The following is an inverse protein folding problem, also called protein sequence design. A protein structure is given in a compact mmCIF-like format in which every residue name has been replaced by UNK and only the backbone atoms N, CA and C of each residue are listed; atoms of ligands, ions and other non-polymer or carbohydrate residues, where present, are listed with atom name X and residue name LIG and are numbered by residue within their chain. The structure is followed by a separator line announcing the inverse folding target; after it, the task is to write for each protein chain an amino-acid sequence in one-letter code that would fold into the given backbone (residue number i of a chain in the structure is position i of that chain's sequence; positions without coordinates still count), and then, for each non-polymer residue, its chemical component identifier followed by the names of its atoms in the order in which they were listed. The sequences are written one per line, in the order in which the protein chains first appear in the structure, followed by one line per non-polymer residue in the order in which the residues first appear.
data_IF_362261176763
#
_entry.id   IF_362261176763
#
_cell.length_a   1.000
_cell.length_b   1.000
_cell.length_c   1.000
_cell.angle_alpha   90.00
_cell.angle_beta   90.00
_cell.angle_gamma   90.00
#
_symmetry.space_group_name_H-M   'P 1'
#
loop_
_entity.id
_entity.type
_entity.pdbx_description
1 polymer ?
#
# COMPACT_ATOMS: atom_id res chain seq x y z
N UNK A 1 -10.31 -12.19 -20.23
CA UNK A 1 -11.05 -13.44 -21.23
C UNK A 1 -12.11 -12.38 -22.25
N UNK A 2 -12.96 -11.68 -21.64
CA UNK A 2 -13.79 -10.99 -22.63
C UNK A 2 -12.63 -10.04 -22.80
N UNK A 3 -12.11 -9.24 -22.84
CA UNK A 3 -10.45 -8.29 -23.59
C UNK A 3 -10.21 -8.82 -24.52
N UNK A 4 -9.66 -10.47 -24.44
CA UNK A 4 -8.74 -10.44 -25.23
C UNK A 4 -9.60 -10.97 -26.74
N UNK A 5 -10.95 -11.85 -26.68
CA UNK A 5 -12.03 -11.76 -27.39
C UNK A 5 -12.30 -10.91 -28.05
N UNK A 6 -12.54 -9.42 -27.44
CA UNK A 6 -13.21 -8.21 -27.55
C UNK A 6 -12.34 -7.24 -28.65
N UNK A 7 -11.07 -7.88 -28.03
CA UNK A 7 -9.92 -6.85 -29.40
C UNK A 7 -9.70 -8.22 -30.15
N UNK A 8 -10.12 -8.85 -30.81
CA UNK A 8 -9.26 -9.92 -31.66
C UNK A 8 -9.65 -9.77 -33.09
N UNK A 9 -10.53 -9.04 -33.34
CA UNK A 9 -11.14 -8.63 -34.07
C UNK A 9 -10.37 -7.34 -34.75
N UNK A 10 -9.99 -6.50 -33.82
CA UNK A 10 -9.30 -4.93 -33.93
C UNK A 10 -7.89 -5.34 -34.41
N UNK A 11 -7.60 -5.42 -36.25
CA UNK A 11 -6.46 -4.73 -36.32
C UNK A 11 -5.63 -3.69 -35.58
N UNK A 12 -4.73 -3.71 -35.58
CA UNK A 12 -3.58 -2.67 -34.91
C UNK A 12 -3.31 -1.53 -35.77
N UNK A 13 -4.59 -0.68 -35.77
CA UNK A 13 -4.30 0.48 -36.33
C UNK A 13 -2.98 1.34 -36.15
N UNK A 14 -1.91 1.52 -36.15
CA UNK A 14 -0.61 2.41 -35.68
C UNK A 14 -1.39 3.84 -35.67
N UNK A 15 -2.67 4.10 -35.04
CA UNK A 15 -2.63 5.44 -34.67
C UNK A 15 -1.30 5.81 -33.78
N UNK A 16 -1.17 6.88 -34.52
CA UNK A 16 -0.04 8.06 -34.15
C UNK A 16 -0.24 8.18 -32.49
N UNK A 17 0.33 7.83 -31.69
CA UNK A 17 -0.10 7.77 -30.03
C UNK A 17 -0.24 9.30 -29.56
N UNK A 18 -1.27 10.19 -29.74
CA UNK A 18 -1.44 11.20 -28.94
C UNK A 18 -1.61 10.61 -27.22
N UNK A 19 -0.54 10.70 -26.87
CA UNK A 19 -0.25 10.20 -25.40
C UNK A 19 -1.03 11.47 -24.05
N UNK A 20 -1.56 12.20 -24.80
CA UNK A 20 -2.26 13.44 -23.72
C UNK A 20 -3.81 12.73 -23.60
N UNK A 21 -4.50 12.71 -23.04
CA UNK A 21 -5.72 12.13 -22.63
C UNK A 21 -6.37 11.21 -22.77
N UNK A 22 -6.26 10.12 -22.15
CA UNK A 22 -6.79 8.59 -21.66
C UNK A 22 -6.88 8.49 -19.83
N UNK A 23 -7.90 8.61 -19.50
CA UNK A 23 -8.22 8.89 -18.42
C UNK A 23 -7.85 7.09 -18.32
N UNK A 24 -7.09 6.25 -17.84
CA UNK A 24 -7.13 4.89 -17.74
C UNK A 24 -8.31 4.16 -17.31
N UNK A 25 -9.57 3.80 -18.09
CA UNK A 25 -10.17 3.35 -17.32
C UNK A 25 -10.21 1.99 -16.93
N UNK A 26 -9.34 1.70 -15.94
CA UNK A 26 -8.95 0.61 -15.41
C UNK A 26 -10.01 -0.59 -15.37
N UNK A 27 -11.00 -0.14 -15.30
CA UNK A 27 -12.36 -1.00 -14.95
C UNK A 27 -13.09 -1.52 -16.10
N UNK A 28 -12.52 -1.07 -17.31
CA UNK A 28 -12.91 -1.30 -18.29
C UNK A 28 -13.26 -3.07 -18.83
N UNK A 29 -14.29 -3.39 -19.49
CA UNK A 29 -14.75 -5.07 -19.15
C UNK A 29 -15.59 -5.05 -20.25
N UNK A 30 -15.61 -5.53 -21.52
CA UNK A 30 -16.19 -5.50 -22.48
C UNK A 30 -18.04 -6.26 -22.02
N UNK A 31 -19.00 -5.85 -22.70
CA UNK A 31 -20.20 -6.01 -22.22
C UNK A 31 -20.78 -7.97 -22.62
N UNK A 32 -21.27 -8.52 -21.57
CA UNK A 32 -21.30 -9.94 -22.34
C UNK A 32 -22.28 -9.45 -23.70
N UNK A 33 -22.35 -11.02 -24.36
CA UNK A 33 -23.26 -11.04 -25.41
C UNK A 33 -22.71 -11.10 -26.78
N UNK A 34 -21.84 -10.72 -27.05
CA UNK A 34 -20.70 -10.91 -28.38
C UNK A 34 -19.93 -12.10 -28.65
N UNK A 35 -20.26 -13.40 -27.76
CA UNK A 35 -19.68 -14.20 -27.84
C UNK A 35 -20.52 -15.56 -26.80
N UNK A 36 -21.84 -16.21 -27.49
CA UNK A 36 -22.35 -16.94 -26.29
C UNK A 36 -21.65 -18.20 -25.75
N UNK A 37 -20.93 -18.72 -26.64
CA UNK A 37 -19.79 -19.75 -25.84
C UNK A 37 -18.50 -19.62 -24.68
N UNK A 38 -17.89 -18.30 -25.02
CA UNK A 38 -17.30 -17.85 -24.15
C UNK A 38 -17.94 -17.35 -22.51
N UNK A 39 -19.29 -16.68 -22.90
CA UNK A 39 -20.20 -16.11 -21.45
C UNK A 39 -20.83 -17.55 -20.77
N UNK A 40 -21.47 -18.36 -21.56
CA UNK A 40 -21.63 -19.83 -21.24
C UNK A 40 -20.23 -20.61 -20.09
N UNK A 41 -18.98 -20.32 -20.84
CA UNK A 41 -18.07 -20.80 -20.04
C UNK A 41 -17.53 -20.07 -18.96
N UNK A 42 -17.84 -18.41 -18.95
CA UNK A 42 -17.82 -17.69 -17.85
C UNK A 42 -18.34 -17.95 -16.74
N UNK A 43 -19.95 -18.28 -17.00
CA UNK A 43 -21.03 -18.38 -15.99
C UNK A 43 -20.70 -20.01 -15.43
N UNK A 44 -20.28 -20.87 -16.30
CA UNK A 44 -19.92 -21.96 -15.32
C UNK A 44 -18.85 -21.96 -14.38
N UNK A 45 -17.59 -21.21 -14.65
CA UNK A 45 -16.73 -20.98 -13.92
C UNK A 45 -16.90 -20.58 -13.14
N UNK A 46 -18.03 -19.27 -13.11
CA UNK A 46 -18.68 -18.35 -11.63
C UNK A 46 -19.02 -19.21 -10.93
N UNK A 47 -20.37 -20.11 -11.72
CA UNK A 47 -21.20 -21.06 -11.01
C UNK A 47 -20.18 -21.61 -9.93
N UNK A 48 -19.08 -22.80 -10.70
CA UNK A 48 -18.60 -23.28 -10.05
C UNK A 48 -17.46 -22.94 -8.73
N UNK A 49 -17.04 -21.21 -9.45
CA UNK A 49 -15.81 -21.21 -8.05
C UNK A 49 -16.75 -20.33 -7.14
N UNK A 50 -18.32 -20.18 -7.36
CA UNK A 50 -18.84 -19.78 -5.69
C UNK A 50 -19.40 -21.24 -5.18
N UNK A 51 -19.82 -21.99 -5.77
CA UNK A 51 -19.98 -23.55 -5.17
C UNK A 51 -18.64 -23.86 -4.58
N UNK A 52 -17.40 -23.69 -5.25
CA UNK A 52 -16.13 -24.62 -3.81
C UNK A 52 -15.96 -23.77 -3.10
N UNK A 53 -16.39 -22.43 -3.05
CA UNK A 53 -16.07 -21.12 -1.94
C UNK A 53 -16.95 -21.48 -1.05
N UNK A 54 -18.06 -21.58 -1.44
CA UNK A 54 -19.67 -21.36 -0.81
C UNK A 54 -19.04 -23.40 0.22
N UNK A 55 -18.73 -24.27 -0.36
CA UNK A 55 -18.43 -25.69 0.47
C UNK A 55 -17.59 -25.61 1.17
N UNK A 56 -16.29 -24.26 0.74
CA UNK A 56 -15.24 -23.89 1.75
C UNK A 56 -15.28 -23.28 3.11
N UNK A 57 -16.85 -22.32 3.21
CA UNK A 57 -17.14 -21.43 3.80
C UNK A 57 -17.78 -22.33 4.80
N UNK A 58 -18.18 -23.48 4.54
CA UNK A 58 -19.15 -24.40 5.84
C UNK A 58 -17.97 -25.25 6.21
N UNK A 59 -16.82 -25.47 5.74
CA UNK A 59 -15.69 -26.03 7.17
C UNK A 59 -15.59 -24.88 7.84
N UNK A 60 -16.13 -25.36 9.26
CA UNK A 60 -15.17 -24.63 10.64
C UNK A 60 -13.69 -24.30 10.26
N UNK A 61 -13.80 -23.34 10.22
CA UNK A 61 -12.35 -22.28 10.47
C UNK A 61 -12.17 -22.87 11.75
N UNK A 62 -10.89 -23.71 12.09
CA UNK A 62 -10.43 -23.84 13.15
C UNK A 62 -9.23 -22.95 13.11
N UNK A 63 -9.31 -22.35 14.47
CA UNK A 63 -8.01 -21.47 14.41
C UNK A 63 -6.83 -22.04 14.94
N UNK A 64 -5.44 -21.22 13.77
CA UNK A 64 -4.16 -22.68 14.04
C UNK A 64 -3.34 -22.20 15.30
N UNK A 65 -4.01 -21.83 15.99
CA UNK A 65 -3.46 -21.22 17.22
C UNK A 65 -4.39 -21.77 18.64
N UNK A 66 -3.50 -22.78 19.51
CA UNK A 66 -4.01 -22.97 20.53
C UNK A 66 -4.68 -21.76 21.61
N UNK A 67 -5.18 -22.02 22.64
CA UNK A 67 -5.34 -20.67 23.60
C UNK A 67 -4.65 -20.07 24.04
N UNK A 68 -3.62 -20.70 24.78
CA UNK A 68 -2.30 -20.62 25.04
C UNK A 68 -1.83 -19.72 24.42
N UNK A 69 -1.12 -20.13 23.34
CA UNK A 69 -0.32 -18.88 22.32
C UNK A 69 -1.35 -18.01 21.66
N UNK A 70 -2.65 -17.58 21.56
CA UNK A 70 -3.28 -16.20 21.63
C UNK A 70 -3.17 -15.72 22.78
N UNK A 71 -3.35 -16.39 23.93
CA UNK A 71 -3.14 -15.61 25.31
C UNK A 71 -1.47 -15.08 25.65
N UNK A 72 -0.69 -15.22 24.85
CA UNK A 72 0.91 -15.16 25.02
C UNK A 72 1.18 -14.31 24.12
N UNK A 73 0.57 -14.72 22.52
CA UNK A 73 0.31 -13.27 21.58
C UNK A 73 -0.15 -11.78 22.09
N UNK A 74 -1.17 -11.49 23.05
CA UNK A 74 -1.83 -10.52 23.57
C UNK A 74 -0.97 -10.08 24.53
N UNK A 75 -0.45 -11.21 25.22
CA UNK A 75 0.44 -10.69 26.81
C UNK A 75 1.82 -10.03 25.93
N UNK A 76 2.63 -10.24 24.55
CA UNK A 76 3.42 -10.26 24.26
C UNK A 76 2.86 -8.59 23.68
N UNK A 77 1.89 -8.29 22.78
CA UNK A 77 1.66 -7.37 21.80
C UNK A 77 1.27 -6.25 22.97
N UNK A 78 0.60 -6.21 24.11
CA UNK A 78 0.32 -5.45 25.51
C UNK A 78 1.32 -5.40 26.22
N UNK A 79 2.91 -5.73 26.03
CA UNK A 79 4.23 -4.95 26.84
C UNK A 79 5.03 -4.45 26.44
N UNK A 80 4.65 -2.97 27.08
CA UNK A 80 5.51 -1.46 26.70
C UNK A 80 7.13 -1.92 26.88
N UNK A 81 7.39 -2.83 27.88
CA UNK A 81 8.86 -2.57 27.91
C UNK A 81 9.78 -3.30 26.82
N UNK A 82 8.70 -3.87 25.87
CA UNK A 82 9.55 -4.21 25.08
C UNK A 82 9.00 -3.76 23.26
N UNK A 83 10.06 -3.52 22.52
CA UNK A 83 9.43 -2.55 21.16
C UNK A 83 9.72 -4.20 20.32
N UNK A 84 8.78 -4.56 19.24
CA UNK A 84 8.57 -5.54 18.24
C UNK A 84 9.14 -5.10 16.68
N UNK A 85 9.69 -4.98 16.09
CA UNK A 85 10.53 -4.97 14.93
C UNK A 85 10.50 -5.94 13.72
N UNK A 86 10.27 -5.85 12.49
CA UNK A 86 10.69 -6.34 11.58
C UNK A 86 12.32 -6.28 11.49
N UNK A 87 12.89 -6.94 11.33
CA UNK A 87 15.00 -7.19 10.82
C UNK A 87 14.70 -6.22 9.78
N UNK A 88 15.82 -5.61 9.53
CA UNK A 88 16.04 -4.97 8.08
C UNK A 88 16.45 -6.05 7.09
N UNK A 89 16.84 -7.38 7.50
CA UNK A 89 16.93 -8.48 6.30
C UNK A 89 16.66 -9.92 6.85
N UNK A 90 16.28 -10.79 5.94
CA UNK A 90 16.14 -12.46 6.17
C UNK A 90 14.63 -12.45 6.72
N UNK A 91 14.02 -11.73 6.59
CA UNK A 91 12.46 -11.58 7.15
C UNK A 91 12.08 -12.20 8.80
N UNK A 92 13.02 -12.20 9.70
CA UNK A 92 13.65 -12.24 10.92
C UNK A 92 13.03 -11.23 11.76
N UNK A 93 12.18 -11.27 12.91
CA UNK A 93 11.39 -10.10 14.00
C UNK A 93 12.78 -10.21 15.05
N UNK A 94 12.76 -8.86 15.60
CA UNK A 94 13.99 -8.40 16.64
C UNK A 94 12.88 -7.80 17.71
N UNK A 95 13.06 -8.48 19.22
CA UNK A 95 12.30 -8.29 20.64
C UNK A 95 13.45 -7.74 20.68
N UNK A 96 13.56 -6.18 21.45
CA UNK A 96 14.47 -5.14 22.21
C UNK A 96 13.46 -4.62 23.08
N UNK A 97 14.55 -4.32 23.90
CA UNK A 97 14.35 -3.43 25.06
C UNK A 97 13.60 -2.11 24.39
N UNK A 98 12.05 -1.79 24.82
CA UNK A 98 11.96 -0.51 24.48
C UNK A 98 12.81 0.95 24.47
N UNK A 99 13.38 1.21 25.90
CA UNK A 99 14.75 1.79 26.62
C UNK A 99 15.66 2.20 25.54
N UNK A 100 16.27 0.79 25.29
CA UNK A 100 17.70 0.98 24.36
C UNK A 100 17.39 1.25 23.02
N UNK A 101 15.30 0.74 22.63
CA UNK A 101 15.18 0.95 20.95
C UNK A 101 14.85 2.86 20.98
N UNK A 102 14.85 3.75 21.76
CA UNK A 102 14.54 4.62 22.01
C UNK A 102 16.07 5.46 22.51
N UNK A 103 17.04 5.08 23.01
CA UNK A 103 18.38 5.67 23.10
C UNK A 103 18.85 5.14 21.70
N UNK A 104 18.80 4.38 21.03
CA UNK A 104 19.65 4.26 19.85
C UNK A 104 19.00 5.12 18.58
N UNK A 105 17.65 5.27 18.55
CA UNK A 105 17.10 6.45 17.98
C UNK A 105 17.75 7.80 18.37
N UNK A 106 17.94 8.22 19.29
CA UNK A 106 17.70 9.45 19.77
C UNK A 106 19.54 9.70 19.51
N UNK A 107 19.70 8.70 20.08
CA UNK A 107 21.76 8.63 19.14
C UNK A 107 22.08 9.22 17.82
N UNK A 108 21.27 8.37 16.94
CA UNK A 108 20.82 8.49 15.90
C UNK A 108 21.22 9.93 15.84
N UNK A 109 19.62 10.50 15.81
CA UNK A 109 19.21 11.24 15.33
C UNK A 109 20.14 12.76 16.13
N UNK A 110 21.06 12.89 17.22
CA UNK A 110 21.60 13.80 17.54
C UNK A 110 22.86 13.87 16.93
N UNK A 111 23.10 13.12 15.47
CA UNK A 111 24.16 13.77 14.65
C UNK A 111 23.80 14.20 14.13
N UNK A 112 24.76 15.86 14.11
CA UNK A 112 24.32 17.09 13.93
C UNK A 112 25.09 17.28 12.20
N UNK A 113 25.89 15.96 11.99
CA UNK A 113 26.18 15.63 10.81
C UNK A 113 25.82 15.67 9.68
N UNK A 114 24.26 14.79 9.76
CA UNK A 114 23.31 14.46 9.21
C UNK A 114 21.91 14.93 9.08
N UNK A 115 21.62 15.21 10.79
CA UNK A 115 20.32 15.39 10.91
C UNK A 115 20.11 17.24 11.53
N UNK A 116 19.34 17.47 11.54
CA UNK A 116 19.23 19.60 12.47
C UNK A 116 17.82 18.94 12.96
N UNK A 117 17.62 19.46 14.49
CA UNK A 117 16.61 19.74 14.93
C UNK A 117 15.54 21.59 14.08
N UNK A 118 14.42 20.77 14.45
CA UNK A 118 13.54 22.23 13.85
C UNK A 118 12.78 22.38 15.08
N UNK A 119 12.65 23.38 15.05
CA UNK A 119 11.77 24.42 16.39
C UNK A 119 10.69 24.09 16.47
N UNK A 120 9.58 23.56 14.91
CA UNK A 120 8.36 23.55 15.31
C UNK A 120 8.12 22.68 14.14
N UNK A 121 6.78 22.06 14.00
CA UNK A 121 6.36 21.11 12.47
C UNK A 121 6.14 22.37 11.43
N UNK A 122 6.99 21.87 9.91
CA UNK A 122 7.07 22.67 9.53
C UNK A 122 5.87 22.30 8.25
N UNK A 123 5.27 21.06 8.60
CA UNK A 123 4.13 20.34 7.41
C UNK A 123 3.60 21.43 7.06
N UNK A 124 2.24 22.50 7.79
CA UNK A 124 1.30 23.65 7.51
C UNK A 124 2.37 24.96 6.52
N UNK A 125 3.35 24.98 6.54
CA UNK A 125 4.28 25.93 6.12
C UNK A 125 4.80 25.40 4.79
N UNK A 126 5.50 24.40 4.29
CA UNK A 126 5.23 23.53 3.41
C UNK A 126 4.00 23.35 2.84
N UNK A 127 3.16 22.80 2.91
CA UNK A 127 1.62 22.24 2.51
C UNK A 127 1.52 23.91 1.94
N UNK A 128 1.63 24.54 2.50
CA UNK A 128 1.33 26.45 1.76
C UNK A 128 2.16 26.74 0.80
N UNK A 129 3.56 26.28 0.96
CA UNK A 129 4.32 26.61 0.00
C UNK A 129 4.02 25.51 -1.59
N UNK A 130 3.94 24.93 -1.40
CA UNK A 130 3.37 23.75 -1.93
C UNK A 130 2.59 24.04 -2.81
N UNK A 131 1.31 24.65 -2.48
CA UNK A 131 0.21 24.98 -2.91
C UNK A 131 0.55 25.99 -4.00
N UNK A 132 1.33 27.32 -2.97
CA UNK A 132 1.46 28.59 -3.99
C UNK A 132 2.42 28.43 -5.33
N UNK A 133 3.22 27.50 -4.90
CA UNK A 133 3.84 26.55 -6.30
C UNK A 133 3.45 25.98 -7.30
N UNK A 134 2.60 25.19 -6.42
CA UNK A 134 1.09 24.67 -7.88
C UNK A 134 0.67 25.80 -8.64
N UNK A 135 0.17 26.62 -7.42
CA UNK A 135 -0.50 27.77 -8.50
C UNK A 135 -0.18 28.84 -9.18
N UNK A 136 1.18 28.66 -9.23
CA UNK A 136 2.21 29.54 -9.93
C UNK A 136 2.51 29.00 -11.60
N UNK A 137 1.98 27.60 -11.63
CA UNK A 137 2.35 26.89 -12.84
C UNK A 137 0.68 27.19 -13.99
N UNK A 138 0.89 26.93 -15.63
CA UNK A 138 -0.37 27.43 -16.29
C UNK A 138 -1.29 26.36 -15.54
N UNK A 139 -2.57 26.99 -16.39
CA UNK A 139 -3.86 26.01 -15.83
C UNK A 139 -3.76 24.95 -15.64
N UNK A 140 -3.60 24.04 -17.59
CA UNK A 140 -3.51 22.65 -17.70
C UNK A 140 -2.55 22.17 -16.50
N UNK A 141 -1.83 22.28 -16.32
CA UNK A 141 -0.71 21.88 -15.30
C UNK A 141 -1.19 22.21 -13.57
N UNK A 142 -1.73 23.09 -13.87
CA UNK A 142 -2.28 23.29 -12.30
C UNK A 142 -3.26 22.12 -11.74
N UNK A 143 -4.53 21.87 -12.56
CA UNK A 143 -5.39 21.25 -12.26
C UNK A 143 -4.86 19.81 -12.31
N UNK A 144 -3.48 19.41 -12.78
CA UNK A 144 -3.44 17.95 -12.98
C UNK A 144 -2.61 17.57 -11.72
N UNK A 145 -1.76 18.55 -10.96
CA UNK A 145 -0.93 19.07 -10.16
C UNK A 145 -1.73 19.11 -8.70
N UNK A 146 -2.80 19.51 -8.65
CA UNK A 146 -3.77 19.75 -7.44
C UNK A 146 -3.98 18.52 -6.84
N UNK A 147 -4.35 17.16 -7.55
CA UNK A 147 -4.10 16.05 -6.93
C UNK A 147 -3.01 15.58 -5.85
N UNK A 148 -1.66 16.24 -6.43
CA UNK A 148 -0.52 16.23 -5.18
C UNK A 148 -0.27 16.73 -3.95
N UNK A 149 -1.33 18.11 -3.96
CA UNK A 149 -1.21 18.18 -2.61
C UNK A 149 -2.15 17.13 -1.40
N UNK A 150 -1.39 16.64 -0.49
CA UNK A 150 -1.82 16.01 0.94
C UNK A 150 -3.43 16.72 1.09
N UNK A 151 -3.91 15.63 1.37
CA UNK A 151 -5.53 15.82 1.81
C UNK A 151 -5.80 16.74 3.20
N UNK A 152 -4.70 15.56 4.06
CA UNK A 152 -4.30 15.47 5.03
C UNK A 152 -2.69 15.28 5.97
N UNK A 153 -2.52 16.54 5.25
CA UNK A 153 -1.17 16.10 5.68
C UNK A 153 -0.37 16.42 7.21
N UNK A 154 0.52 15.25 7.26
CA UNK A 154 0.84 15.09 9.16
C UNK A 154 2.15 14.97 9.30
N UNK A 155 3.20 15.40 10.42
CA UNK A 155 4.47 14.97 10.17
C UNK A 155 4.67 13.50 10.19
N UNK A 156 5.70 13.18 9.54
CA UNK A 156 6.27 12.07 9.54
C UNK A 156 6.80 11.13 11.36
N UNK A 157 6.74 9.66 11.24
CA UNK A 157 6.84 9.46 12.19
C UNK A 157 8.54 8.50 12.06
N UNK A 158 9.07 8.97 12.58
CA UNK A 158 10.36 8.18 13.03
C UNK A 158 10.32 6.94 13.30
N UNK A 159 11.15 6.11 13.00
CA UNK A 159 11.18 4.45 13.32
C UNK A 159 12.45 3.66 12.99
N UNK A 160 12.91 2.76 13.95
CA UNK A 160 14.06 2.21 13.09
C UNK A 160 13.85 0.84 12.93
N UNK A 161 14.49 -0.02 12.22
CA UNK A 161 14.16 -1.62 11.62
C UNK A 161 15.76 -1.74 12.05
N UNK A 162 15.75 -2.63 12.95
CA UNK A 162 17.54 -3.24 14.02
C UNK A 162 18.10 -4.39 12.59
N UNK A 163 19.06 -3.98 12.29
CA UNK A 163 20.21 -5.16 11.91
C UNK A 163 21.00 -6.15 12.77
N UNK A 164 19.83 -7.18 12.75
CA UNK A 164 20.69 -8.36 13.09
C UNK A 164 22.33 -8.57 12.64
N UNK A 165 23.18 -8.48 12.42
CA UNK A 165 24.47 -8.44 11.72
C UNK A 165 26.02 -7.30 12.07
N UNK A 166 25.10 -6.54 12.91
CA UNK A 166 26.22 -5.39 13.21
C UNK A 166 25.61 -5.28 14.64
N UNK A 167 26.60 -5.84 15.29
CA UNK A 167 27.05 -5.94 16.66
C UNK A 167 28.08 -4.76 17.10
#
# INVERSE_FOLDING_TARGET
MRLKEYFHDKESTETTMDYNNRKKNTNFSPAPGRNAKLDSYIESFRLRTVSLTTKQNQKKMFHNLSVQEQMAINDLKNNHAITIKPADKGGAVVIMNTQDYIKEGDMQLSDDKYYRKLNEDPTKEYTSQLRELIKSFPENLHLELQSLIPTSPCMGTFYMLPKIHKA
#
